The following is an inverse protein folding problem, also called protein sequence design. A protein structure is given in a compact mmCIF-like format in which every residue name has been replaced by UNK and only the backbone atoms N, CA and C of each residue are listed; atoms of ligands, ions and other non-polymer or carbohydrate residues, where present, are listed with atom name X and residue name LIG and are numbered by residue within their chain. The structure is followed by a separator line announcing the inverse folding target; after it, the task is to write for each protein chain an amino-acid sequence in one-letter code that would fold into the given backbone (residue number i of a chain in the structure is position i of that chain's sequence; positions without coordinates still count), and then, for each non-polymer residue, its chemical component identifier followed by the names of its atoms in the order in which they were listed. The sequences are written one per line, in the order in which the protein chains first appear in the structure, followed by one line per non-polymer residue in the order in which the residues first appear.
data_IF_754758003622
#
_entry.id   IF_754758003622
#
_cell.length_a   1.000
_cell.length_b   1.000
_cell.length_c   1.000
_cell.angle_alpha   90.00
_cell.angle_beta   90.00
_cell.angle_gamma   90.00
#
_symmetry.space_group_name_H-M   'P 1'
#
loop_
_entity.id
_entity.type
_entity.pdbx_description
1 polymer ?
#
# COMPACT_ATOMS: atom_id res chain seq x y z
N UNK A 1 -29.08 18.72 1.15
CA UNK A 1 -28.39 19.86 1.56
C UNK A 1 -28.04 19.56 3.13
N UNK A 2 -26.64 19.37 2.90
CA UNK A 2 -25.81 19.04 3.83
C UNK A 2 -24.91 20.55 3.68
N UNK A 3 -25.25 21.84 4.58
CA UNK A 3 -24.84 22.60 4.40
C UNK A 3 -23.35 22.48 5.85
N UNK A 4 -21.74 22.36 5.36
CA UNK A 4 -20.82 22.69 6.18
C UNK A 4 -20.85 23.84 6.96
N UNK A 5 -20.82 22.98 8.40
CA UNK A 5 -20.57 23.19 9.92
C UNK A 5 -19.30 23.31 10.20
N UNK A 6 -17.99 23.86 10.66
CA UNK A 6 -16.88 23.30 11.25
C UNK A 6 -16.94 22.84 12.86
N UNK A 7 -16.81 22.06 14.28
CA UNK A 7 -16.70 21.60 15.02
C UNK A 7 -17.14 22.85 15.89
N UNK A 8 -17.05 24.15 15.63
CA UNK A 8 -17.95 25.00 16.17
C UNK A 8 -18.92 26.08 16.06
N UNK A 9 -19.94 24.98 15.17
CA UNK A 9 -21.11 25.64 14.38
C UNK A 9 -21.09 27.03 13.55
N UNK A 10 -19.40 26.86 12.67
CA UNK A 10 -19.57 28.29 12.04
C UNK A 10 -19.48 27.62 10.49
N UNK A 11 -20.24 28.67 9.69
CA UNK A 11 -20.85 28.44 7.97
C UNK A 11 -18.98 28.56 7.65
N UNK A 12 -18.57 27.32 6.76
CA UNK A 12 -17.25 27.79 6.24
C UNK A 12 -17.38 27.68 4.41
N UNK A 13 -16.98 29.12 4.54
CA UNK A 13 -17.20 30.13 3.07
C UNK A 13 -16.48 29.12 1.95
N UNK A 14 -17.41 29.60 0.56
CA UNK A 14 -16.20 28.46 -0.59
C UNK A 14 -15.09 29.08 -1.14
N UNK A 15 -14.02 28.43 -0.97
CA UNK A 15 -13.01 28.95 -1.41
C UNK A 15 -12.70 29.35 -2.61
N UNK A 16 -12.81 30.76 -2.50
CA UNK A 16 -11.76 31.49 -3.54
C UNK A 16 -10.67 32.16 -3.36
N UNK A 17 -9.68 31.79 -4.36
CA UNK A 17 -7.92 31.80 -4.17
C UNK A 17 -7.96 33.03 -4.24
N UNK A 18 -7.33 33.62 -3.16
CA UNK A 18 -6.46 34.43 -2.53
C UNK A 18 -5.37 34.60 -2.93
N UNK A 19 -3.93 34.97 -4.05
CA UNK A 19 -3.13 34.83 -4.63
C UNK A 19 -2.98 33.40 -5.22
N UNK A 20 -3.82 32.78 -6.01
CA UNK A 20 -3.30 31.35 -6.51
C UNK A 20 -2.42 30.17 -5.54
N UNK A 21 -2.88 30.71 -4.18
CA UNK A 21 -3.29 29.03 -3.34
C UNK A 21 -4.02 28.63 -3.11
N UNK A 22 -4.39 27.19 -3.34
CA UNK A 22 -5.52 27.08 -3.44
C UNK A 22 -5.57 26.79 -1.61
N UNK A 23 -6.45 26.93 -0.86
CA UNK A 23 -7.16 26.43 0.27
C UNK A 23 -8.33 25.11 0.71
N UNK A 24 -7.41 24.21 0.50
CA UNK A 24 -8.01 23.08 0.50
C UNK A 24 -9.25 22.75 1.45
N UNK A 25 -10.61 22.82 0.37
CA UNK A 25 -11.66 22.47 1.60
C UNK A 25 -11.62 21.29 2.62
N UNK A 26 -12.40 21.50 3.93
CA UNK A 26 -12.16 20.76 5.13
C UNK A 26 -12.74 18.96 4.16
N UNK A 27 -13.85 19.07 3.45
CA UNK A 27 -13.96 17.58 2.60
C UNK A 27 -12.67 17.07 2.30
N UNK A 28 -11.93 17.89 1.24
CA UNK A 28 -10.48 17.80 0.45
C UNK A 28 -10.02 17.00 1.89
N UNK A 29 -9.21 18.01 2.94
CA UNK A 29 -8.69 17.14 3.63
C UNK A 29 -9.03 16.12 4.73
N UNK A 30 -9.91 15.92 4.88
CA UNK A 30 -10.95 14.89 5.39
C UNK A 30 -10.14 13.52 4.53
N UNK A 31 -10.07 13.84 3.15
CA UNK A 31 -9.91 12.24 2.49
C UNK A 31 -8.53 12.54 1.93
N UNK A 32 -7.43 13.88 1.92
CA UNK A 32 -6.56 13.54 1.46
C UNK A 32 -5.37 13.58 2.46
N UNK A 33 -5.65 13.88 3.46
CA UNK A 33 -5.16 14.19 4.71
C UNK A 33 -4.18 12.64 5.41
N UNK A 34 -4.78 11.74 5.41
CA UNK A 34 -4.52 10.85 6.22
C UNK A 34 -4.18 9.05 4.74
N UNK A 35 -3.32 9.05 5.04
CA UNK A 35 -2.45 7.78 4.00
C UNK A 35 -3.16 6.27 4.64
N UNK A 36 -2.89 6.40 5.69
CA UNK A 36 -2.52 5.37 6.74
C UNK A 36 -3.31 5.20 8.16
N UNK A 37 -3.51 4.40 8.56
CA UNK A 37 -3.86 4.26 10.35
C UNK A 37 -3.61 2.86 10.70
N UNK A 38 -3.03 3.17 12.16
CA UNK A 38 -3.06 1.76 12.94
C UNK A 38 -3.37 2.36 14.10
N UNK A 39 -4.40 1.59 15.40
CA UNK A 39 -4.90 1.72 16.22
C UNK A 39 -3.98 0.84 17.30
N UNK A 40 -4.01 1.10 18.80
CA UNK A 40 -3.57 0.46 19.77
C UNK A 40 -5.09 -0.73 19.62
N UNK A 41 -4.47 -2.03 20.52
CA UNK A 41 -5.59 -2.78 21.26
C UNK A 41 -5.79 -2.73 22.50
N UNK A 42 -6.93 -2.30 22.81
CA UNK A 42 -7.29 -1.98 24.35
C UNK A 42 -8.72 -2.43 24.07
N UNK A 43 -8.71 -3.13 25.54
CA UNK A 43 -10.29 -3.40 25.92
C UNK A 43 -11.40 -2.49 26.25
N UNK A 44 -10.75 -1.15 26.34
CA UNK A 44 -11.48 0.40 26.46
C UNK A 44 -11.32 1.18 25.24
N UNK A 45 -12.10 1.63 24.24
CA UNK A 45 -11.95 2.49 23.49
C UNK A 45 -11.41 3.75 23.65
N UNK A 46 -11.68 3.97 25.17
CA UNK A 46 -10.92 5.08 25.43
C UNK A 46 -9.84 5.21 25.91
N UNK A 47 -9.07 4.40 25.91
CA UNK A 47 -7.62 3.99 26.39
C UNK A 47 -6.74 3.45 24.86
N UNK A 48 -6.99 3.94 23.78
CA UNK A 48 -6.61 3.75 22.66
C UNK A 48 -5.57 4.68 22.20
N UNK A 49 -4.82 4.58 21.22
CA UNK A 49 -3.90 5.34 20.54
C UNK A 49 -4.18 5.60 19.28
N UNK A 50 -4.18 6.42 18.94
CA UNK A 50 -4.29 5.94 16.48
C UNK A 50 -3.20 6.91 16.91
N UNK A 51 -2.45 5.95 15.64
CA UNK A 51 -1.17 6.45 14.46
C UNK A 51 -1.82 6.70 13.48
N UNK A 52 -1.52 7.64 12.30
CA UNK A 52 -1.95 8.17 11.49
C UNK A 52 -0.29 8.13 10.34
N UNK A 53 -0.61 7.66 9.03
CA UNK A 53 0.49 8.72 8.10
C UNK A 53 -0.63 9.53 7.45
N UNK A 54 0.27 10.71 7.27
CA UNK A 54 -0.51 11.89 6.70
C UNK A 54 0.41 12.63 5.96
N UNK A 55 -0.49 13.12 4.86
CA UNK A 55 0.42 14.10 3.67
C UNK A 55 0.47 15.54 4.44
N UNK A 56 1.31 16.45 3.88
CA UNK A 56 1.98 16.44 2.45
C UNK A 56 3.14 15.45 2.79
N UNK A 57 3.85 14.80 3.83
CA UNK A 57 5.15 14.82 4.30
C UNK A 57 5.33 13.09 4.28
N UNK A 58 4.02 12.03 4.29
CA UNK A 58 3.92 11.18 4.61
C UNK A 58 4.69 10.73 6.03
N UNK A 59 4.29 11.76 7.42
CA UNK A 59 4.43 12.12 8.73
C UNK A 59 3.28 11.17 9.56
N UNK A 60 4.62 10.87 10.91
CA UNK A 60 3.70 10.24 11.64
C UNK A 60 2.85 11.18 12.62
N UNK A 61 1.68 11.11 13.00
CA UNK A 61 1.44 11.44 13.95
C UNK A 61 0.05 10.84 14.93
N UNK A 62 0.15 11.34 16.03
CA UNK A 62 -0.53 10.28 17.11
C UNK A 62 -2.07 11.34 18.41
N UNK A 63 -2.84 11.04 18.03
CA UNK A 63 -3.98 11.01 19.49
C UNK A 63 -4.68 9.81 20.37
N UNK A 64 -5.19 10.55 21.40
CA UNK A 64 -5.66 9.60 21.99
C UNK A 64 -6.92 9.88 22.05
N UNK A 65 -7.77 9.18 22.65
CA UNK A 65 -9.55 9.94 22.74
C UNK A 65 -9.71 10.71 24.16
N UNK A 66 -10.07 11.93 23.81
CA UNK A 66 -9.71 13.51 24.62
C UNK A 66 -8.46 14.26 24.54
N UNK A 67 -8.02 13.73 23.38
CA UNK A 67 -6.47 14.91 23.12
C UNK A 67 -7.51 15.64 21.87
N UNK A 68 -6.78 16.94 22.25
CA UNK A 68 -7.94 18.29 21.63
C UNK A 68 -6.56 18.71 20.04
N UNK A 69 -5.84 17.72 19.95
CA UNK A 69 -5.19 17.64 18.72
C UNK A 69 -4.11 16.75 18.39
N UNK A 70 -3.62 16.42 17.22
CA UNK A 70 -2.26 15.59 16.84
C UNK A 70 -1.39 15.62 17.17
N UNK A 71 -0.34 14.85 18.05
CA UNK A 71 0.82 15.11 18.17
C UNK A 71 1.69 14.39 17.00
N UNK A 72 2.33 15.25 16.43
CA UNK A 72 3.82 15.35 16.07
C UNK A 72 4.89 13.90 16.04
N UNK A 73 4.77 13.05 15.77
CA UNK A 73 6.14 12.15 16.06
C UNK A 73 7.30 12.67 15.11
N UNK A 74 8.29 12.83 16.01
CA UNK A 74 10.15 12.95 15.52
C UNK A 74 10.59 11.60 15.10
N UNK A 75 10.71 12.04 13.77
CA UNK A 75 11.26 10.94 12.76
C UNK A 75 12.33 11.89 11.45
N UNK A 76 13.29 11.08 11.18
CA UNK A 76 14.05 11.00 10.10
C UNK A 76 13.17 11.54 8.90
N UNK A 77 13.68 12.11 7.76
CA UNK A 77 12.99 12.30 6.61
C UNK A 77 12.95 11.37 5.77
N UNK A 78 12.57 10.14 6.24
CA UNK A 78 12.32 9.12 5.42
C UNK A 78 11.24 8.76 5.42
N UNK A 79 10.42 8.86 4.26
CA UNK A 79 8.60 8.43 3.71
C UNK A 79 8.16 7.19 4.14
N UNK A 80 7.28 7.14 5.26
CA UNK A 80 6.31 6.07 5.66
C UNK A 80 5.71 5.37 4.90
N UNK A 81 6.01 4.19 4.62
CA UNK A 81 4.99 3.45 3.46
C UNK A 81 3.48 2.81 4.70
N UNK A 82 3.92 2.67 5.29
CA UNK A 82 2.51 1.92 6.45
C UNK A 82 2.92 1.77 7.97
N UNK A 83 2.07 1.74 8.77
CA UNK A 83 2.04 1.04 10.32
C UNK A 83 1.20 -0.08 10.66
N UNK A 84 1.88 -0.37 11.18
CA UNK A 84 1.00 -1.32 12.03
C UNK A 84 1.30 -2.04 13.55
N UNK A 85 0.30 -1.85 14.66
CA UNK A 85 0.50 -2.62 15.88
C UNK A 85 0.13 -3.50 16.11
N UNK A 86 1.11 -3.51 17.19
CA UNK A 86 1.05 -5.20 18.01
C UNK A 86 1.17 -5.18 19.31
N UNK A 87 0.20 -6.23 19.71
CA UNK A 87 -0.47 -6.35 20.73
C UNK A 87 0.37 -6.71 22.18
N UNK A 88 1.20 -7.78 21.52
CA UNK A 88 2.04 -9.08 22.43
C UNK A 88 3.18 -7.70 23.21
N UNK A 89 3.54 -6.72 22.20
CA UNK A 89 4.77 -5.96 23.19
C UNK A 89 4.15 -4.20 23.03
N UNK A 90 3.25 -4.26 22.56
CA UNK A 90 2.63 -2.91 23.25
C UNK A 90 3.35 -1.64 21.85
N UNK A 91 3.73 -2.41 21.07
CA UNK A 91 4.79 -1.18 20.26
C UNK A 91 3.77 -1.21 18.42
N UNK A 92 4.31 0.01 17.80
CA UNK A 92 3.93 0.49 16.41
C UNK A 92 5.11 0.23 15.73
N UNK A 93 5.10 -1.02 14.73
CA UNK A 93 5.72 -1.05 13.70
C UNK A 93 5.66 -0.32 12.46
N UNK A 94 6.39 0.80 11.78
CA UNK A 94 6.69 1.66 10.82
C UNK A 94 7.57 1.17 9.82
N UNK A 95 7.01 1.22 8.76
CA UNK A 95 7.53 0.38 7.86
C UNK A 95 7.70 1.88 6.37
N UNK A 96 9.04 2.08 6.11
CA UNK A 96 9.54 2.71 5.41
C UNK A 96 9.53 2.45 4.09
N UNK A 97 8.97 3.23 2.57
CA UNK A 97 8.99 3.22 1.39
C UNK A 97 10.23 2.20 0.91
N UNK A 98 11.38 2.17 1.76
CA UNK A 98 12.77 1.44 1.32
C UNK A 98 12.74 0.58 2.18
N UNK A 99 12.24 -0.29 2.45
CA UNK A 99 11.53 -1.53 2.94
C UNK A 99 12.54 -1.52 4.67
N UNK A 100 13.04 -0.43 5.13
CA UNK A 100 13.39 -0.91 6.59
C UNK A 100 12.46 -0.28 7.30
N UNK A 101 12.30 -0.80 9.03
CA UNK A 101 11.31 -1.02 10.00
C UNK A 101 12.33 0.06 10.64
N UNK A 102 10.61 0.58 11.90
CA UNK A 102 11.21 0.96 12.72
C UNK A 102 10.24 0.46 13.96
N UNK A 103 10.35 0.66 15.05
CA UNK A 103 9.47 0.48 16.41
C UNK A 103 9.51 1.71 16.91
N UNK A 104 7.88 2.25 17.63
CA UNK A 104 7.69 3.48 18.32
C UNK A 104 7.02 2.74 19.40
N UNK A 105 7.57 3.44 20.57
CA UNK A 105 6.52 2.84 21.80
C UNK A 105 5.84 4.16 22.06
N UNK A 106 4.52 4.54 21.79
CA UNK A 106 3.86 5.62 22.58
C UNK A 106 3.01 5.63 23.76
N UNK A 107 4.11 4.81 25.12
CA UNK A 107 3.33 4.44 25.95
C UNK A 107 4.73 5.65 27.18
N UNK A 108 5.93 6.29 26.21
CA UNK A 108 6.73 6.45 26.99
C UNK A 108 6.51 8.36 26.61
N UNK A 109 6.81 9.07 27.46
CA UNK A 109 6.44 10.39 27.52
C UNK A 109 6.87 11.73 26.26
N UNK A 110 8.06 10.88 25.96
CA UNK A 110 8.77 11.44 24.79
C UNK A 110 8.95 10.31 23.37
N UNK A 111 8.06 10.62 23.26
CA UNK A 111 7.65 8.77 21.87
C UNK A 111 9.18 9.11 20.58
N UNK A 112 9.79 8.29 20.26
CA UNK A 112 10.95 8.27 19.57
C UNK A 112 11.34 6.92 18.73
N UNK A 113 11.11 7.05 17.36
CA UNK A 113 11.09 5.72 16.49
C UNK A 113 12.53 5.19 16.66
N UNK A 114 12.72 4.04 16.72
CA UNK A 114 13.70 3.03 17.08
C UNK A 114 14.31 2.30 15.93
N UNK A 115 15.32 2.36 14.99
CA UNK A 115 15.48 1.59 13.99
C UNK A 115 15.63 -0.39 13.94
N UNK A 116 14.67 -0.88 13.80
CA UNK A 116 14.90 -2.48 13.58
C UNK A 116 15.70 -3.25 12.85
N UNK A 117 15.03 -2.80 11.28
CA UNK A 117 15.68 -3.07 10.06
C UNK A 117 16.29 -2.42 9.29
N UNK A 118 17.32 -2.51 8.71
CA UNK A 118 17.68 -1.09 7.63
C UNK A 118 17.18 -1.68 6.43
N UNK A 119 17.04 -0.69 5.54
CA UNK A 119 17.20 -0.17 4.41
C UNK A 119 17.05 -1.75 3.15
N UNK A 120 16.58 -2.02 2.55
CA UNK A 120 17.02 -3.13 1.44
C UNK A 120 16.58 -2.68 -0.08
N UNK A 121 16.22 -1.77 -0.31
CA UNK A 121 15.70 -0.95 -1.41
C UNK A 121 16.90 0.48 -1.66
N UNK A 122 17.13 0.25 -3.15
CA UNK A 122 17.83 1.25 -3.63
C UNK A 122 17.11 2.49 -4.17
N UNK A 123 16.13 2.43 -4.52
CA UNK A 123 15.29 3.45 -5.01
C UNK A 123 13.72 3.02 -5.07
N UNK A 124 12.72 3.89 -4.98
CA UNK A 124 11.33 3.58 -4.93
C UNK A 124 10.78 3.36 -6.33
N UNK A 125 10.27 2.28 -6.46
CA UNK A 125 9.38 1.82 -7.58
C UNK A 125 7.94 1.45 -7.43
N UNK A 126 7.24 1.39 -8.11
CA UNK A 126 5.66 0.80 -8.17
C UNK A 126 5.24 -0.29 -7.06
N UNK A 127 5.44 -0.20 -6.04
CA UNK A 127 4.94 -1.05 -4.81
C UNK A 127 4.45 -0.72 -3.79
N UNK A 128 3.84 -1.35 -3.30
CA UNK A 128 3.12 -1.34 -2.16
C UNK A 128 3.89 -1.75 -1.09
N UNK A 129 4.02 -1.83 -0.19
CA UNK A 129 4.76 -2.66 1.03
C UNK A 129 3.65 -2.78 2.55
N UNK A 130 3.79 -4.06 2.85
CA UNK A 130 2.95 -3.97 4.32
C UNK A 130 3.46 -4.83 5.03
N UNK A 131 3.83 -4.24 6.75
CA UNK A 131 3.93 -5.13 7.80
C UNK A 131 2.81 -5.57 8.32
N UNK A 132 3.08 -7.29 8.16
CA UNK A 132 2.09 -8.30 8.75
C UNK A 132 2.60 -8.95 10.15
N UNK A 133 2.03 -9.49 11.36
CA UNK A 133 2.03 -10.56 11.79
C UNK A 133 2.14 -11.67 11.22
N UNK A 134 2.95 -12.54 11.14
CA UNK A 134 2.77 -14.30 10.61
C UNK A 134 2.06 -14.75 11.62
N UNK A 135 1.65 -16.36 11.93
CA UNK A 135 1.47 -16.92 12.29
C UNK A 135 1.99 -17.08 13.77
N UNK A 136 3.11 -17.26 13.56
CA UNK A 136 4.04 -17.17 15.22
C UNK A 136 4.25 -16.23 15.89
N UNK A 137 3.58 -14.75 15.05
CA UNK A 137 3.51 -13.96 15.63
C UNK A 137 5.35 -13.08 15.33
N UNK A 138 5.67 -13.82 14.28
CA UNK A 138 6.93 -13.08 13.34
C UNK A 138 6.87 -11.76 12.48
N UNK A 139 7.24 -11.33 12.33
CA UNK A 139 6.87 -9.89 11.52
C UNK A 139 7.51 -10.10 10.11
N UNK A 140 6.40 -9.89 9.18
CA UNK A 140 6.45 -9.75 7.83
C UNK A 140 6.69 -8.98 7.07
N UNK A 141 6.99 -8.74 5.87
CA UNK A 141 6.77 -7.97 4.88
C UNK A 141 6.40 -8.82 3.53
N UNK A 142 5.12 -8.28 3.09
CA UNK A 142 4.12 -7.96 1.96
C UNK A 142 4.75 -6.89 0.90
N UNK A 143 4.81 -7.59 0.08
CA UNK A 143 5.71 -6.82 -1.04
C UNK A 143 4.54 -6.90 -3.01
N UNK A 144 3.87 -5.97 -2.53
CA UNK A 144 2.73 -5.98 -4.09
C UNK A 144 3.17 -5.30 -4.99
N UNK A 145 4.02 -5.61 -6.37
CA UNK A 145 4.39 -4.43 -7.35
C UNK A 145 3.61 -4.84 -8.30
N UNK A 146 3.32 -3.79 -8.91
CA UNK A 146 2.06 -3.34 -9.95
C UNK A 146 2.77 -2.44 -10.72
N UNK A 147 1.80 -2.12 -12.30
CA UNK A 147 2.19 -1.49 -13.23
C UNK A 147 0.59 -1.24 -13.43
N UNK A 148 0.52 0.16 -14.11
CA UNK A 148 -0.46 0.44 -14.96
C UNK A 148 -0.87 0.13 -16.23
N UNK A 149 -2.88 -0.61 -15.74
CA UNK A 149 -3.29 -1.31 -16.98
C UNK A 149 -2.44 -1.36 -18.80
N UNK A 150 -2.36 0.08 -18.49
CA UNK A 150 -1.99 0.50 -20.70
C UNK A 150 -0.54 0.25 -20.37
N UNK A 151 0.08 0.01 -19.12
CA UNK A 151 2.21 0.00 -19.61
C UNK A 151 1.70 -1.03 -20.52
N UNK A 152 2.86 -1.42 -21.59
CA UNK A 152 2.84 -2.69 -22.30
C UNK A 152 3.97 -3.71 -21.57
N UNK A 153 3.55 -4.94 -21.63
CA UNK A 153 3.83 -6.28 -20.74
C UNK A 153 5.60 -6.14 -21.01
N UNK A 154 6.25 -5.66 -21.69
CA UNK A 154 7.94 -5.07 -21.78
C UNK A 154 8.82 -4.44 -21.05
N UNK A 155 7.76 -3.32 -21.05
CA UNK A 155 8.15 -2.68 -19.53
C UNK A 155 7.94 -2.42 -18.34
N UNK A 156 7.11 -3.38 -17.71
CA UNK A 156 6.34 -4.13 -16.64
C UNK A 156 7.66 -4.84 -16.00
N UNK A 157 7.86 -4.61 -14.89
CA UNK A 157 8.97 -4.88 -13.82
C UNK A 157 8.83 -6.60 -14.16
N UNK A 158 9.48 -7.52 -14.03
CA UNK A 158 9.90 -9.27 -13.86
C UNK A 158 10.47 -9.56 -12.65
N UNK A 159 10.34 -10.55 -12.05
CA UNK A 159 11.29 -11.20 -10.79
C UNK A 159 12.55 -10.36 -10.71
N UNK A 160 12.95 -10.23 -11.85
CA UNK A 160 14.58 -10.67 -12.17
C UNK A 160 14.98 -8.95 -11.80
N UNK A 161 14.28 -7.87 -12.20
CA UNK A 161 14.33 -6.72 -12.10
C UNK A 161 13.73 -6.03 -10.57
N UNK A 162 12.95 -6.83 -10.56
CA UNK A 162 12.70 -6.31 -8.73
C UNK A 162 13.46 -6.94 -8.03
N UNK A 163 14.32 -8.30 -7.77
CA UNK A 163 15.31 -8.57 -7.21
C UNK A 163 16.24 -8.08 -7.37
N UNK A 164 16.89 -7.49 -8.54
CA UNK A 164 18.18 -6.57 -8.99
C UNK A 164 17.79 -5.33 -8.40
N UNK A 165 17.14 -4.66 -8.11
CA UNK A 165 16.75 -3.06 -7.25
C UNK A 165 17.16 -3.49 -5.42
N UNK A 166 16.89 -4.61 -5.23
CA UNK A 166 17.10 -5.17 -3.89
C UNK A 166 18.85 -4.65 -3.28
N UNK A 167 19.13 -4.22 -1.89
CA UNK A 167 20.37 -4.09 -1.75
C UNK A 167 20.72 -5.83 -1.72
N UNK A 168 22.33 -5.68 -1.99
CA UNK A 168 22.80 -7.15 -2.22
C UNK A 168 23.16 -7.22 -0.81
N UNK A 169 23.04 -8.26 -0.47
CA UNK A 169 23.07 -8.88 1.07
C UNK A 169 22.34 -8.65 2.04
N UNK A 170 20.88 -8.39 1.63
CA UNK A 170 19.83 -7.34 2.47
C UNK A 170 18.85 -8.61 2.24
N UNK A 171 19.14 -9.45 1.60
CA UNK A 171 17.87 -10.49 1.01
C UNK A 171 18.73 -11.89 1.00
N UNK A 172 17.95 -12.71 1.36
CA UNK A 172 17.59 -13.94 0.85
C UNK A 172 16.57 -15.27 0.66
N UNK A 173 16.67 -14.85 -0.72
CA UNK A 173 15.79 -15.39 -1.59
C UNK A 173 16.07 -16.70 -1.66
N UNK A 174 14.37 -17.25 -1.96
CA UNK A 174 14.11 -18.94 -1.87
C UNK A 174 14.56 -19.58 -2.78
N UNK A 175 15.06 -19.18 -3.81
CA UNK A 175 15.84 -19.72 -4.93
C UNK A 175 16.56 -18.84 -5.55
N UNK A 176 17.21 -18.95 -5.89
CA UNK A 176 18.57 -18.06 -6.66
C UNK A 176 18.38 -18.72 -8.53
N UNK A 177 17.77 -19.69 -8.75
CA UNK A 177 17.30 -20.53 -10.40
C UNK A 177 16.04 -19.91 -10.45
N UNK A 178 15.35 -19.16 -10.11
CA UNK A 178 13.89 -19.24 -10.31
C UNK A 178 14.46 -18.21 -11.59
N UNK A 179 14.66 -18.88 -12.80
CA UNK A 179 14.32 -17.43 -13.66
C UNK A 179 12.66 -18.25 -14.24
N UNK A 180 11.87 -16.95 -13.75
CA UNK A 180 10.52 -16.91 -13.95
C UNK A 180 10.45 -16.43 -15.14
N UNK A 181 10.95 -17.86 -16.61
CA UNK A 181 10.16 -17.25 -17.51
C UNK A 181 8.95 -17.07 -17.96
N UNK A 182 8.33 -15.94 -17.30
CA UNK A 182 7.13 -15.48 -18.09
C UNK A 182 7.07 -15.48 -19.25
N UNK A 183 6.43 -16.00 -20.12
CA UNK A 183 6.94 -16.30 -21.24
C UNK A 183 6.97 -14.79 -22.09
N UNK A 184 8.29 -14.46 -22.83
CA UNK A 184 8.17 -13.68 -23.56
C UNK A 184 7.74 -14.23 -25.12
N UNK A 185 7.53 -15.37 -24.86
CA UNK A 185 7.01 -16.26 -26.27
C UNK A 185 5.38 -16.35 -26.17
N UNK A 186 4.55 -15.34 -27.04
CA UNK A 186 3.30 -15.30 -27.71
C UNK A 186 3.34 -13.91 -27.92
N UNK A 187 3.98 -13.14 -28.81
CA UNK A 187 3.43 -12.15 -30.08
C UNK A 187 5.10 -11.66 -30.56
N UNK A 188 5.68 -12.26 -30.92
CA UNK A 188 6.73 -12.23 -31.89
C UNK A 188 6.49 -13.20 -32.85
N UNK A 189 5.25 -13.04 -33.84
CA UNK A 189 5.22 -13.43 -35.31
C UNK A 189 3.72 -13.28 -35.99
N UNK A 190 3.88 -11.56 -36.41
CA UNK A 190 3.16 -11.45 -37.86
C UNK A 190 3.87 -10.00 -38.21
N UNK A 191 4.77 -10.30 -39.61
CA UNK A 191 5.42 -9.99 -40.02
C UNK A 191 4.89 -8.59 -40.76
N UNK A 192 5.86 -7.17 -40.72
CA UNK A 192 5.23 -6.26 -41.55
C UNK A 192 6.46 -4.74 -41.00
N UNK A 193 7.94 -4.91 -42.00
CA UNK A 193 8.95 -4.39 -41.87
C UNK A 193 8.36 -2.99 -41.81
N UNK A 194 8.69 -2.06 -40.76
CA UNK A 194 8.39 -0.77 -40.86
C UNK A 194 9.74 -0.45 -39.69
N UNK A 195 11.03 -0.15 -40.57
CA UNK A 195 12.07 -0.39 -39.94
C UNK A 195 12.45 1.41 -39.30
N UNK A 196 12.42 1.36 -37.65
CA UNK A 196 12.84 2.41 -37.26
C UNK A 196 11.88 3.71 -36.88
N UNK A 197 10.47 3.73 -36.28
CA UNK A 197 10.17 4.59 -35.57
C UNK A 197 10.35 4.42 -34.48
N UNK A 198 11.23 5.56 -33.61
CA UNK A 198 11.78 5.59 -32.18
C UNK A 198 10.65 6.68 -32.06
N UNK A 199 9.47 6.16 -31.31
CA UNK A 199 8.30 6.50 -30.89
C UNK A 199 9.40 8.32 -30.17
N UNK A 200 9.19 8.98 -30.71
CA UNK A 200 9.45 10.57 -30.42
C UNK A 200 7.90 10.28 -29.52
N UNK A 201 8.47 10.62 -28.48
CA UNK A 201 7.69 11.36 -27.09
C UNK A 201 6.74 12.35 -27.78
N UNK A 202 5.83 12.74 -28.26
CA UNK A 202 5.19 13.25 -28.40
C UNK A 202 5.34 14.77 -27.58
N UNK A 203 6.22 15.56 -28.47
CA UNK A 203 6.69 16.95 -27.55
C UNK A 203 5.75 17.64 -27.38
N UNK A 204 4.33 17.36 -27.10
CA UNK A 204 3.44 18.12 -26.54
C UNK A 204 2.60 17.40 -25.29
N UNK A 205 2.96 16.28 -24.74
CA UNK A 205 2.85 15.88 -23.69
C UNK A 205 3.98 16.40 -22.79
N UNK A 206 3.65 17.35 -22.18
CA UNK A 206 4.52 17.67 -21.05
C UNK A 206 4.37 16.50 -19.91
N UNK A 207 5.25 15.97 -19.71
CA UNK A 207 5.73 15.15 -18.50
C UNK A 207 5.31 15.97 -17.57
N UNK A 208 3.98 15.72 -16.72
CA UNK A 208 4.08 17.02 -16.29
C UNK A 208 3.97 16.53 -14.54
N UNK A 209 5.56 16.83 -14.37
CA UNK A 209 6.30 16.00 -13.08
C UNK A 209 5.14 16.18 -11.74
N UNK A 210 4.37 15.05 -11.23
CA UNK A 210 3.93 15.19 -10.30
C UNK A 210 3.91 15.81 -8.77
N UNK A 211 5.44 15.41 -8.84
CA UNK A 211 6.32 16.22 -7.72
C UNK A 211 6.19 17.77 -7.82
N UNK A 212 6.40 18.04 -9.09
CA UNK A 212 5.61 19.70 -9.30
C UNK A 212 4.40 20.09 -9.45
N UNK A 213 3.42 19.39 -9.45
CA UNK A 213 1.76 19.99 -9.49
C UNK A 213 1.54 19.88 -7.60
N UNK A 214 2.29 18.83 -6.75
CA UNK A 214 1.97 18.68 -5.39
C UNK A 214 2.51 20.01 -5.29
N UNK A 215 3.76 20.59 -5.47
CA UNK A 215 4.43 21.74 -4.92
C UNK A 215 3.48 23.10 -5.07
N UNK A 216 2.72 22.62 -6.33
CA UNK A 216 1.84 23.80 -7.05
C UNK A 216 0.45 24.07 -6.10
N UNK A 217 0.08 23.11 -5.57
CA UNK A 217 -1.48 22.92 -5.15
C UNK A 217 -2.38 22.57 -6.01
N UNK A 218 -2.31 22.36 -7.18
CA UNK A 218 -3.59 21.91 -8.37
C UNK A 218 -3.86 20.89 -8.20
N UNK A 219 -5.62 21.23 -7.56
CA UNK A 219 -6.13 19.79 -8.01
C UNK A 219 -6.06 18.94 -9.40
N UNK A 220 -5.82 17.98 -9.21
CA UNK A 220 -6.08 16.73 -10.21
C UNK A 220 -6.89 16.94 -10.70
N UNK A 221 -7.56 16.82 -11.93
CA UNK A 221 -8.96 16.66 -12.22
C UNK A 221 -8.83 15.04 -12.52
N UNK A 222 -10.24 14.68 -11.73
CA UNK A 222 -11.01 13.22 -11.47
C UNK A 222 -10.61 12.24 -13.14
N UNK A 223 -10.37 12.78 -14.04
CA UNK A 223 -10.10 11.73 -15.29
C UNK A 223 -8.68 11.21 -15.41
N UNK A 224 -8.00 11.25 -14.35
CA UNK A 224 -6.94 9.60 -14.74
C UNK A 224 -6.73 8.99 -13.91
N UNK A 225 -7.81 7.84 -13.75
CA UNK A 225 -7.71 6.83 -12.96
C UNK A 225 -7.30 5.43 -13.55
N UNK A 226 -5.75 5.61 -13.04
CA UNK A 226 -4.62 4.93 -13.47
C UNK A 226 -5.05 3.41 -13.44
N UNK A 227 -5.82 2.61 -13.91
CA UNK A 227 -5.95 1.38 -13.80
C UNK A 227 -4.26 0.60 -13.16
N UNK A 228 -4.29 0.09 -12.18
CA UNK A 228 -3.40 -0.69 -12.18
C UNK A 228 -3.75 -2.43 -11.91
N UNK A 229 -2.52 -3.11 -12.49
CA UNK A 229 -2.26 -4.73 -12.33
C UNK A 229 -1.24 -4.96 -11.31
N UNK A 230 -1.43 -5.99 -10.67
CA UNK A 230 -0.02 -6.94 -9.89
C UNK A 230 0.36 -7.92 -10.98
N UNK A 231 1.71 -7.39 -10.91
CA UNK A 231 2.62 -8.05 -11.83
C UNK A 231 3.29 -8.98 -10.86
N UNK A 232 3.60 -8.92 -9.61
CA UNK A 232 4.34 -9.97 -8.53
C UNK A 232 4.04 -9.69 -7.54
N UNK A 233 3.81 -10.07 -6.75
CA UNK A 233 3.47 -10.46 -4.72
C UNK A 233 5.05 -11.80 -4.07
N UNK A 234 5.83 -10.59 -3.15
CA UNK A 234 6.66 -11.23 -2.81
C UNK A 234 6.29 -11.36 -0.90
N UNK A 235 6.75 -12.06 -0.16
CA UNK A 235 6.72 -12.19 1.04
C UNK A 235 8.02 -12.50 1.58
N UNK A 236 8.12 -11.72 2.88
CA UNK A 236 9.71 -11.60 3.04
C UNK A 236 9.24 -11.62 4.82
N UNK A 237 10.07 -13.18 5.71
CA UNK A 237 10.06 -12.81 6.43
C UNK A 237 11.09 -11.75 7.41
N UNK A 238 11.16 -11.12 8.30
CA UNK A 238 12.12 -9.93 8.59
C UNK A 238 12.89 -10.90 9.71
N UNK A 239 14.41 -10.83 9.30
CA UNK A 239 15.12 -11.30 9.87
C UNK A 239 16.45 -10.01 10.83
N UNK A 240 15.71 -9.45 11.95
CA UNK A 240 15.81 -8.83 12.84
C UNK A 240 17.76 -8.89 13.17
N UNK A 241 18.05 -9.99 13.72
CA UNK A 241 19.67 -10.37 14.10
C UNK A 241 20.14 -9.99 12.82
N UNK A 242 19.82 -10.73 11.61
CA UNK A 242 20.74 -10.88 10.86
C UNK A 242 20.93 -9.73 9.68
N UNK A 243 19.82 -8.39 10.24
CA UNK A 243 19.12 -7.68 9.47
C UNK A 243 18.82 -8.13 7.64
N UNK A 244 18.09 -8.97 7.57
CA UNK A 244 17.58 -9.70 6.39
C UNK A 244 16.32 -10.03 6.04
N UNK A 245 16.06 -9.77 4.78
CA UNK A 245 14.94 -10.28 4.72
C UNK A 245 14.96 -11.86 4.05
N UNK A 246 14.10 -12.32 4.81
CA UNK A 246 14.06 -14.31 4.36
C UNK A 246 12.74 -14.60 3.33
N UNK A 247 13.27 -14.46 1.94
CA UNK A 247 11.71 -14.57 1.38
C UNK A 247 11.29 -16.08 1.54
N UNK A 248 10.05 -16.13 1.82
CA UNK A 248 8.89 -17.41 2.20
C UNK A 248 7.99 -17.80 1.04
N UNK A 249 8.16 -18.91 0.52
CA UNK A 249 7.07 -19.80 -0.71
C UNK A 249 5.84 -20.26 0.61
N UNK A 250 5.93 -20.36 1.55
CA UNK A 250 4.89 -20.90 2.08
C UNK A 250 5.05 -20.79 3.66
N UNK A 251 3.64 -19.90 4.06
CA UNK A 251 2.77 -19.76 4.89
C UNK A 251 2.54 -20.41 6.15
N UNK A 252 2.58 -21.76 5.28
CA UNK A 252 1.49 -22.90 5.89
C UNK A 252 0.08 -22.88 5.73
N UNK A 253 -0.36 -23.18 6.93
CA UNK A 253 -1.96 -23.24 7.08
C UNK A 253 -2.84 -21.80 7.36
N UNK A 254 -2.13 -21.03 6.48
CA UNK A 254 -2.48 -19.60 7.04
C UNK A 254 -2.99 -18.69 5.06
N UNK A 255 -4.05 -18.28 5.42
CA UNK A 255 -3.76 -17.10 4.55
C UNK A 255 -3.68 -15.50 4.70
N UNK A 256 -3.26 -14.76 3.70
CA UNK A 256 -3.26 -13.09 3.65
C UNK A 256 -4.19 -13.18 3.45
N UNK A 257 -4.78 -11.45 3.82
CA UNK A 257 -5.80 -10.46 2.90
C UNK A 257 -5.17 -9.02 3.26
N UNK A 258 -4.98 -8.77 1.81
CA UNK A 258 -4.52 -7.70 1.67
C UNK A 258 -5.54 -6.50 1.05
N UNK A 259 -5.66 -5.04 1.48
CA UNK A 259 -6.15 -4.14 1.34
C UNK A 259 -5.97 -2.82 1.43
N UNK A 260 -6.61 -1.89 1.14
CA UNK A 260 -5.93 -0.52 1.23
C UNK A 260 -5.14 0.16 2.37
N UNK A 261 -5.70 -0.29 3.72
CA UNK A 261 -5.21 0.55 4.58
C UNK A 261 -4.39 -1.25 5.34
N UNK A 262 -4.95 -1.97 5.50
CA UNK A 262 -3.82 -3.64 6.57
C UNK A 262 -4.07 -4.03 6.28
N UNK A 263 -3.30 -5.32 6.31
CA UNK A 263 -2.92 -7.06 6.03
C UNK A 263 -3.21 -7.36 7.10
N UNK A 264 -4.35 -8.72 7.14
CA UNK A 264 -4.19 -9.18 8.29
C UNK A 264 -3.96 -11.12 7.75
N UNK A 265 -3.20 -11.10 8.52
CA UNK A 265 -3.06 -13.06 8.51
C UNK A 265 -3.87 -13.85 9.65
N UNK A 266 -4.64 -14.93 8.60
CA UNK A 266 -5.50 -15.69 9.47
C UNK A 266 -5.28 -17.61 9.14
N UNK A 267 -5.45 -17.76 10.48
CA UNK A 267 -5.61 -19.25 10.16
C UNK A 267 -6.76 -19.91 8.90
N UNK A 268 -6.41 -21.13 8.06
CA UNK A 268 -7.45 -21.80 7.18
C UNK A 268 -8.20 -22.62 8.01
N UNK A 269 -7.91 -23.50 8.66
CA UNK A 269 -8.37 -24.57 9.70
C UNK A 269 -9.54 -24.38 10.00
N UNK A 270 -10.44 -23.14 10.24
CA UNK A 270 -11.78 -22.68 10.64
C UNK A 270 -12.51 -22.05 9.44
N UNK A 271 -11.47 -21.87 7.95
CA UNK A 271 -12.27 -21.67 7.17
C UNK A 271 -12.18 -21.84 6.08
N UNK A 272 -12.63 -23.18 5.14
CA UNK A 272 -12.85 -24.27 4.33
C UNK A 272 -13.18 -23.60 2.99
N UNK A 273 -13.53 -22.58 2.81
CA UNK A 273 -13.53 -21.35 1.45
C UNK A 273 -12.05 -20.65 1.48
N UNK A 274 -11.40 -20.31 2.71
CA UNK A 274 -9.95 -20.00 2.23
C UNK A 274 -9.35 -21.43 1.67
N UNK A 275 -7.96 -20.67 1.11
CA UNK A 275 -6.88 -22.08 0.45
C UNK A 275 -6.06 -21.33 1.54
N UNK A 276 -4.94 -22.46 2.17
CA UNK A 276 -3.62 -21.97 2.85
C UNK A 276 -2.96 -21.80 1.67
N UNK A 277 -1.43 -20.89 2.08
CA UNK A 277 -0.51 -20.54 1.86
C UNK A 277 -1.02 -19.73 0.75
N UNK A 278 -1.90 -18.47 0.78
CA UNK A 278 -2.83 -17.82 -0.73
C UNK A 278 -2.45 -16.16 0.04
N UNK A 279 -2.31 -15.05 -0.94
CA UNK A 279 -3.25 -13.98 -0.87
C UNK A 279 -4.40 -13.43 -1.61
N UNK A 280 -5.64 -13.29 -0.75
CA UNK A 280 -6.60 -12.23 -1.13
C UNK A 280 -6.31 -10.74 -1.10
N UNK A 281 -6.84 -10.37 -2.64
CA UNK A 281 -6.04 -8.74 -2.97
C UNK A 281 -7.58 -8.40 -3.00
N UNK A 282 -7.94 -7.07 -2.16
CA UNK A 282 -8.39 -6.43 -2.41
C UNK A 282 -7.78 -4.54 -2.94
N UNK A 283 -8.39 -4.79 -3.88
CA UNK A 283 -7.81 -3.01 -4.58
C UNK A 283 -7.25 -2.38 -3.69
N UNK A 284 -6.17 -1.69 -3.93
CA UNK A 284 -5.57 -0.49 -3.33
C UNK A 284 -5.46 0.45 -3.87
N UNK A 285 -6.23 1.14 -4.87
CA UNK A 285 -6.27 2.46 -5.78
C UNK A 285 -6.71 3.39 -4.73
N UNK A 286 -6.22 4.33 -4.51
CA UNK A 286 -6.39 5.52 -3.53
C UNK A 286 -7.70 6.35 -4.36
N UNK A 287 -7.91 6.12 -5.57
CA UNK A 287 -8.90 6.72 -6.30
C UNK A 287 -10.45 6.48 -6.11
N UNK A 288 -11.31 7.85 -6.45
CA UNK A 288 -12.60 7.29 -5.29
C UNK A 288 -13.52 6.75 -6.59
N UNK A 289 -12.67 5.86 -7.79
CA UNK A 289 -13.50 5.64 -8.55
C UNK A 289 -14.49 4.19 -8.24
N UNK A 290 -15.56 3.98 -7.65
CA UNK A 290 -16.33 3.15 -7.75
C UNK A 290 -16.38 1.74 -8.89
N UNK A 291 -16.07 1.97 -10.22
CA UNK A 291 -16.05 1.08 -11.02
C UNK A 291 -15.33 0.20 -11.77
N UNK A 292 -14.27 0.30 -11.49
CA UNK A 292 -13.57 -0.84 -12.50
C UNK A 292 -12.18 -1.21 -11.15
N UNK A 293 -12.86 -2.19 -10.23
CA UNK A 293 -11.71 -2.71 -9.35
C UNK A 293 -11.04 -4.11 -10.06
N UNK A 294 -10.57 -4.15 -10.62
CA UNK A 294 -9.95 -5.17 -11.55
C UNK A 294 -9.00 -5.94 -11.06
N UNK A 295 -8.25 -5.76 -10.74
CA UNK A 295 -7.04 -6.03 -9.74
C UNK A 295 -7.13 -7.04 -8.33
N UNK A 296 -8.83 -7.61 -8.23
CA UNK A 296 -9.06 -8.52 -7.01
C UNK A 296 -8.76 -9.86 -7.35
N UNK A 297 -7.89 -10.51 -7.33
CA UNK A 297 -7.81 -11.85 -7.19
C UNK A 297 -7.41 -12.56 -5.68
N UNK A 298 -6.96 -14.19 -5.90
CA UNK A 298 -5.76 -14.83 -5.13
C UNK A 298 -4.79 -14.99 -5.76
N UNK A 299 -3.81 -14.54 -5.09
CA UNK A 299 -2.27 -14.79 -5.22
C UNK A 299 -1.56 -16.29 -4.90
N UNK A 300 -1.25 -17.32 -4.98
CA UNK A 300 -0.51 -18.33 -4.61
C UNK A 300 0.72 -17.73 -4.69
N UNK A 301 1.35 -17.92 -3.07
CA UNK A 301 2.47 -17.53 -2.91
C UNK A 301 3.46 -18.24 -3.41
N UNK A 302 2.99 -20.04 -3.45
CA UNK A 302 4.30 -20.58 -3.86
C UNK A 302 4.28 -21.07 -5.28
N UNK A 303 3.62 -20.67 -5.99
CA UNK A 303 3.41 -20.78 -7.54
C UNK A 303 3.51 -19.36 -7.64
N UNK A 304 3.68 -18.31 -7.49
CA UNK A 304 3.84 -16.51 -8.02
C UNK A 304 3.13 -16.70 -8.77
N UNK A 305 1.37 -16.78 -8.70
CA UNK A 305 0.29 -16.46 -9.90
C UNK A 305 -1.00 -15.81 -9.19
N UNK A 306 -1.25 -15.07 -9.79
CA UNK A 306 -2.30 -14.58 -9.59
C UNK A 306 -3.82 -15.43 -10.58
N UNK A 307 -4.64 -15.90 -9.42
CA UNK A 307 -6.00 -15.95 -9.99
C UNK A 307 -6.91 -14.97 -10.04
N UNK A 308 -6.81 -14.21 -10.87
CA UNK A 308 -7.75 -12.56 -11.12
C UNK A 308 -9.18 -13.06 -10.96
N UNK A 309 -10.12 -12.60 -9.90
CA UNK A 309 -11.44 -12.74 -9.38
C UNK A 309 -12.66 -11.46 -10.65
N UNK A 310 -11.84 -11.00 -11.09
CA UNK A 310 -12.06 -10.27 -12.10
C UNK A 310 -12.87 -10.97 -13.28
N UNK A 311 -12.29 -12.19 -13.90
CA UNK A 311 -13.02 -12.94 -15.05
C UNK A 311 -13.77 -14.11 -14.57
N UNK A 312 -14.14 -13.88 -13.42
CA UNK A 312 -15.51 -14.60 -13.37
C UNK A 312 -16.56 -13.72 -12.83
N UNK A 313 -16.49 -12.48 -13.55
CA UNK A 313 -17.31 -11.75 -13.58
C UNK A 313 -18.14 -11.40 -15.10
N UNK A 314 -19.00 -11.08 -15.57
CA UNK A 314 -20.13 -10.51 -14.44
C UNK A 314 -20.80 -11.51 -13.94
N UNK A 315 -22.32 -10.58 -13.17
CA UNK A 315 -23.91 -10.72 -13.54
C UNK A 315 -24.87 -10.37 -12.57
N UNK A 316 -24.42 -10.72 -11.13
CA UNK A 316 -24.97 -10.65 -9.88
C UNK A 316 -25.53 -9.18 -9.09
N UNK A 317 -24.31 -8.56 -8.96
CA UNK A 317 -24.44 -8.01 -7.49
C UNK A 317 -24.15 -6.13 -7.64
N UNK A 318 -25.19 -5.67 -7.64
CA UNK A 318 -24.71 -3.96 -7.49
C UNK A 318 -24.84 -3.06 -6.33
N UNK A 319 -24.01 -3.70 -5.55
CA UNK A 319 -24.16 -3.45 -4.23
C UNK A 319 -22.26 -3.09 -4.39
N UNK A 320 -21.72 -3.30 -5.09
CA UNK A 320 -20.26 -3.16 -5.14
C UNK A 320 -19.89 -1.58 -5.89
N UNK A 321 -20.93 -0.54 -5.55
CA UNK A 321 -20.78 1.18 -5.64
C UNK A 321 -20.25 1.41 -4.56
N UNK A 322 -19.96 0.37 -3.47
CA UNK A 322 -19.67 0.38 -2.11
C UNK A 322 -18.14 0.49 -2.06
N UNK A 323 -17.51 1.44 -0.98
CA UNK A 323 -15.91 1.79 -0.29
C UNK A 323 -15.29 0.08 -0.51
N UNK A 324 -13.93 0.07 -0.36
CA UNK A 324 -13.02 -0.67 -0.24
C UNK A 324 -13.66 -1.97 0.33
N UNK A 325 -13.68 -3.17 0.16
CA UNK A 325 -14.49 -4.10 0.93
C UNK A 325 -13.50 -4.28 2.40
N UNK A 326 -14.77 -4.03 3.41
CA UNK A 326 -13.95 -4.27 4.65
C UNK A 326 -14.24 -5.51 4.90
N UNK A 327 -12.87 -6.02 5.16
CA UNK A 327 -13.00 -7.32 5.86
C UNK A 327 -13.44 -7.97 6.99
N UNK A 328 -13.37 -7.04 7.88
CA UNK A 328 -14.00 -7.20 9.02
C UNK A 328 -15.75 -6.76 9.55
N UNK A 329 -16.30 -7.36 9.69
CA UNK A 329 -17.58 -6.28 9.63
C UNK A 329 -17.58 -6.98 11.58
N UNK A 330 -17.73 -5.74 12.25
CA UNK A 330 -17.74 -6.15 13.80
C UNK A 330 -19.60 -6.32 14.11
N UNK A 331 -20.00 -7.64 14.87
CA UNK A 331 -21.35 -7.84 15.40
C UNK A 331 -21.15 -7.19 16.75
N UNK A 332 -22.63 -6.37 16.71
CA UNK A 332 -22.92 -5.62 17.57
C UNK A 332 -23.61 -6.51 18.07
#
# INVERSE_FOLDING_TARGET
NDEFYDDGGKHVWPADPENGTMKPSISWARHTEYLRVAISSTTDVTECTVLIVHTPEWRLSFARPGDDRWTLVSQDESFVANVLYNDKDGLFYILYLHGSIGTLNLCEPSPSVSLIMRSVLRSSGYRTMYPVLGPSGELLQVWRNWSRTHTPLKYRDTYQDIVNEMLQGCVDLAQKDDNDNKQRDELETEDGDEEGELWEANVNDQEIDGSQLLREGVDLPHRLVDEVTTDEILVFKVDVDRQKLVELRDIGDHALFVGFNSVVCLPTKGFPAFEPNCIYLTDDCSDDSPMLRKDLGIWDIKNRSMRKLSDAWPNLHPWLHLPAPIWITPRF
#
